data_IF_800624675289
#
_entry.id   IF_800624675289
#
_cell.length_a   1.000
_cell.length_b   1.000
_cell.length_c   1.000
_cell.angle_alpha   90.00
_cell.angle_beta   90.00
_cell.angle_gamma   90.00
#
_symmetry.space_group_name_H-M   'P 1'
#
loop_
_entity.id
_entity.type
_entity.pdbx_description
1 polymer ?
#
# COMPACT_ATOMS: atom_id res chain seq x y z
N UNK A 1 15.81 1.57 43.65
CA UNK A 1 16.80 0.21 43.84
C UNK A 1 17.05 1.06 45.24
N UNK A 2 16.63 0.56 46.02
CA UNK A 2 16.82 0.77 47.91
C UNK A 2 17.64 -0.47 47.85
N UNK A 3 18.95 -0.58 49.05
CA UNK A 3 20.07 -1.24 49.71
C UNK A 3 19.67 -0.96 51.25
N UNK A 4 19.54 -2.13 51.61
CA UNK A 4 19.55 -2.57 53.32
C UNK A 4 18.48 -2.08 54.15
N UNK A 5 17.52 -3.25 54.26
CA UNK A 5 16.53 -3.62 55.41
C UNK A 5 17.76 -5.11 55.63
N UNK A 6 18.08 -4.53 57.14
CA UNK A 6 18.53 -5.72 57.87
C UNK A 6 17.69 -6.99 58.75
N UNK A 7 17.56 -7.85 57.84
CA UNK A 7 16.81 -9.08 58.15
C UNK A 7 17.43 -10.14 58.20
N UNK A 8 17.79 -10.82 59.31
CA UNK A 8 18.32 -12.04 59.78
C UNK A 8 17.94 -13.29 59.10
N UNK A 9 16.87 -12.89 58.06
CA UNK A 9 16.66 -14.56 57.12
C UNK A 9 16.31 -14.55 55.38
N UNK A 10 17.57 -15.51 55.07
CA UNK A 10 17.94 -15.64 54.16
C UNK A 10 16.39 -16.17 52.67
N UNK A 11 16.18 -14.88 52.83
CA UNK A 11 14.90 -14.76 51.49
C UNK A 11 14.88 -15.71 50.80
N UNK A 12 14.67 -17.62 50.94
CA UNK A 12 14.58 -18.50 49.79
C UNK A 12 13.40 -17.82 48.70
N UNK A 13 13.55 -18.36 47.45
CA UNK A 13 12.81 -18.25 46.68
C UNK A 13 12.71 -16.61 46.07
N UNK A 14 13.19 -16.54 44.43
CA UNK A 14 12.68 -16.98 43.30
C UNK A 14 13.20 -17.91 41.95
N UNK A 15 13.82 -18.68 42.19
CA UNK A 15 14.23 -19.01 41.09
C UNK A 15 12.88 -20.18 40.51
N UNK A 16 12.51 -19.07 39.94
CA UNK A 16 11.00 -19.95 39.07
C UNK A 16 11.25 -19.75 37.42
N UNK A 17 12.26 -20.86 37.08
CA UNK A 17 11.84 -20.82 35.44
C UNK A 17 10.85 -20.55 35.50
N UNK A 18 10.57 -19.67 33.89
CA UNK A 18 8.89 -19.40 33.22
C UNK A 18 8.54 -20.95 32.61
N UNK A 19 7.90 -21.40 33.61
CA UNK A 19 7.20 -23.04 33.09
C UNK A 19 6.87 -22.25 31.58
N UNK A 20 7.30 -22.07 30.47
CA UNK A 20 6.52 -22.09 29.26
C UNK A 20 5.77 -23.32 29.07
N UNK A 21 4.43 -23.33 28.58
CA UNK A 21 3.79 -24.56 27.95
C UNK A 21 4.16 -24.89 26.84
N UNK A 22 4.81 -26.11 27.07
CA UNK A 22 5.23 -27.45 26.21
C UNK A 22 4.04 -27.50 25.52
N UNK A 23 4.37 -27.41 23.99
CA UNK A 23 3.35 -28.04 23.02
C UNK A 23 2.89 -29.02 23.21
N UNK A 24 1.95 -29.61 24.05
CA UNK A 24 1.56 -31.33 24.09
C UNK A 24 0.49 -31.77 22.37
N UNK A 25 0.03 -30.98 21.52
CA UNK A 25 -0.46 -30.61 20.81
C UNK A 25 0.69 -30.79 19.28
N UNK A 26 0.29 -31.78 18.75
CA UNK A 26 0.49 -32.33 17.02
C UNK A 26 0.26 -30.40 16.26
N UNK A 27 0.93 -29.91 15.78
CA UNK A 27 0.21 -29.21 14.70
C UNK A 27 -0.33 -29.61 13.71
N UNK A 28 -1.39 -28.67 13.45
CA UNK A 28 -2.17 -29.48 12.38
C UNK A 28 -1.58 -29.26 11.08
N UNK A 29 -2.23 -30.39 10.11
CA UNK A 29 -1.41 -30.59 8.94
C UNK A 29 -1.10 -29.35 7.99
N UNK A 30 0.14 -28.95 8.06
CA UNK A 30 0.27 -27.51 7.36
C UNK A 30 -0.83 -27.71 5.70
N UNK A 31 -1.53 -27.36 5.60
CA UNK A 31 -2.29 -26.97 4.32
C UNK A 31 -1.26 -26.48 3.74
N UNK A 32 -1.18 -27.47 2.25
CA UNK A 32 -0.32 -27.29 1.08
C UNK A 32 -0.22 -25.88 0.69
N UNK A 33 1.28 -25.52 0.42
CA UNK A 33 1.34 -23.83 -0.46
C UNK A 33 -0.13 -23.68 -1.08
N UNK A 34 -0.06 -22.68 -0.50
CA UNK A 34 -1.38 -21.71 -0.94
C UNK A 34 -1.48 -21.36 -2.96
N UNK A 35 -2.74 -21.63 -3.21
CA UNK A 35 -2.65 -22.04 -4.93
C UNK A 35 -1.98 -19.89 -5.11
N UNK A 36 -0.66 -20.61 -6.17
CA UNK A 36 -0.28 -19.34 -6.85
C UNK A 36 -1.73 -18.08 -7.23
N UNK A 37 -1.23 -16.86 -6.65
CA UNK A 37 -2.18 -16.26 -6.76
C UNK A 37 -2.50 -15.65 -7.99
N UNK A 38 -3.91 -15.44 -8.73
CA UNK A 38 -3.68 -15.62 -10.03
C UNK A 38 -3.44 -14.27 -10.47
N UNK A 39 -2.38 -14.61 -11.49
CA UNK A 39 -1.67 -13.47 -12.33
C UNK A 39 -2.38 -12.52 -12.98
N UNK A 40 -2.87 -11.19 -11.84
CA UNK A 40 -4.01 -10.95 -12.94
C UNK A 40 -3.61 -10.22 -14.35
N UNK A 41 -3.96 -9.82 -15.27
CA UNK A 41 -3.25 -9.24 -16.19
C UNK A 41 -2.90 -7.89 -16.41
N UNK A 42 -2.52 -7.43 -17.18
CA UNK A 42 -2.11 -6.14 -17.47
C UNK A 42 -2.83 -5.43 -17.63
N UNK A 43 -2.89 -4.13 -17.07
CA UNK A 43 -3.96 -2.83 -17.33
C UNK A 43 -3.73 -2.45 -19.04
N UNK A 44 -4.37 -2.75 -19.78
CA UNK A 44 -4.42 -2.18 -21.05
C UNK A 44 -5.46 -0.64 -20.96
N UNK A 45 -4.52 0.67 -21.38
CA UNK A 45 -4.92 1.64 -21.51
C UNK A 45 -5.92 2.33 -22.72
N UNK A 46 -4.91 1.90 -23.88
CA UNK A 46 -5.60 2.16 -24.85
C UNK A 46 -5.08 0.90 -25.89
N UNK A 47 -5.16 0.69 -27.29
CA UNK A 47 -4.63 0.03 -28.21
C UNK A 47 -3.23 -0.22 -28.57
N UNK A 48 -2.78 0.82 -27.99
CA UNK A 48 -1.28 0.90 -27.87
C UNK A 48 -0.13 1.50 -26.76
N UNK A 49 -1.24 1.41 -25.38
CA UNK A 49 -0.47 1.84 -23.80
C UNK A 49 -1.08 0.75 -23.27
N UNK A 50 -0.30 0.09 -22.38
CA UNK A 50 -0.03 -1.06 -21.42
C UNK A 50 0.73 -0.65 -19.92
N UNK A 51 -0.20 -0.59 -19.14
CA UNK A 51 0.82 -0.38 -17.55
C UNK A 51 0.44 -1.95 -16.33
N UNK A 52 1.33 -2.21 -16.25
CA UNK A 52 1.74 -3.49 -15.19
C UNK A 52 0.18 -3.45 -14.02
N UNK A 53 0.26 -4.68 -13.53
CA UNK A 53 -0.84 -5.06 -12.98
C UNK A 53 -1.44 -4.08 -11.65
N UNK A 54 -1.90 -3.70 -11.45
CA UNK A 54 -2.22 -2.86 -9.85
C UNK A 54 -2.23 -1.24 -9.98
N UNK A 55 -2.14 -0.99 -11.40
CA UNK A 55 -1.65 0.17 -12.08
C UNK A 55 -2.98 0.80 -12.37
N UNK A 56 -3.27 2.37 -12.31
CA UNK A 56 -4.19 2.88 -13.09
C UNK A 56 -4.26 3.91 -14.42
N UNK A 57 -4.64 3.44 -15.34
CA UNK A 57 -3.75 4.42 -16.75
C UNK A 57 -4.95 5.87 -16.40
N UNK A 58 -4.01 6.76 -16.79
CA UNK A 58 -4.48 8.29 -16.50
C UNK A 58 -4.17 9.33 -18.06
N UNK A 59 -4.71 9.65 -18.26
CA UNK A 59 -4.45 11.02 -19.86
C UNK A 59 -3.39 11.76 -19.37
N UNK A 60 -2.27 11.84 -20.19
CA UNK A 60 -1.53 12.65 -19.65
C UNK A 60 -1.49 14.23 -20.81
N UNK A 61 -2.15 13.92 -21.88
CA UNK A 61 -2.08 14.65 -22.62
C UNK A 61 -3.54 14.35 -23.61
N UNK A 62 -4.53 14.93 -23.52
CA UNK A 62 -5.86 15.07 -24.13
C UNK A 62 -6.29 15.80 -24.89
N UNK A 63 -6.60 15.45 -26.30
CA UNK A 63 -6.74 16.12 -27.33
C UNK A 63 -7.92 15.96 -28.01
N UNK A 64 -9.34 16.71 -27.36
CA UNK A 64 -11.12 16.44 -27.89
C UNK A 64 -11.63 15.31 -26.75
N UNK A 65 -11.70 14.27 -27.32
CA UNK A 65 -12.09 13.02 -26.44
C UNK A 65 -11.11 11.64 -26.52
N UNK A 66 -10.00 11.93 -26.97
CA UNK A 66 -8.46 11.32 -27.39
C UNK A 66 -7.74 11.66 -26.06
N UNK A 67 -6.83 10.37 -25.76
CA UNK A 67 -6.23 10.63 -24.94
C UNK A 67 -4.59 10.10 -25.84
N UNK A 68 -3.90 11.42 -26.33
CA UNK A 68 -2.80 11.12 -26.96
C UNK A 68 -1.38 10.83 -26.14
N UNK A 69 -1.14 10.66 -25.29
CA UNK A 69 -0.40 9.98 -24.11
C UNK A 69 -0.98 9.52 -22.42
N UNK A 70 -0.46 8.45 -22.32
CA UNK A 70 -0.49 8.03 -21.13
C UNK A 70 -0.01 7.50 -20.05
N UNK A 71 -0.68 7.86 -18.56
CA UNK A 71 0.62 7.59 -17.74
C UNK A 71 0.27 6.32 -16.93
N UNK A 72 0.97 5.74 -16.22
CA UNK A 72 0.80 4.36 -14.96
C UNK A 72 0.81 5.09 -13.80
N UNK A 73 -0.47 5.20 -13.28
CA UNK A 73 -0.33 5.11 -11.34
C UNK A 73 -0.10 4.35 -10.51
N UNK A 74 0.72 4.35 -9.65
CA UNK A 74 1.23 2.85 -9.07
C UNK A 74 0.33 2.69 -7.84
N UNK A 75 -1.01 2.83 -8.27
CA UNK A 75 -2.41 3.06 -7.24
C UNK A 75 -3.43 2.17 -8.12
N UNK A 76 -4.25 1.37 -7.49
CA UNK A 76 -5.32 0.49 -8.25
C UNK A 76 -6.58 1.34 -7.99
N UNK A 77 -7.64 1.82 -8.39
CA UNK A 77 -8.42 2.27 -8.59
C UNK A 77 -8.21 4.18 -8.78
N UNK A 78 -7.25 4.42 -9.43
CA UNK A 78 -6.45 5.43 -8.48
C UNK A 78 -7.64 6.38 -9.52
N UNK A 79 -7.33 8.11 -8.69
CA UNK A 79 -8.17 9.30 -9.25
C UNK A 79 -7.21 9.63 -9.93
N UNK A 80 -7.17 10.14 -11.20
CA UNK A 80 -6.57 10.97 -12.12
C UNK A 80 -6.70 12.61 -12.20
N UNK A 81 -5.66 12.93 -11.80
CA UNK A 81 -5.52 15.33 -11.57
C UNK A 81 -6.21 15.36 -12.79
N UNK A 82 -6.31 17.17 -12.19
CA UNK A 82 -6.82 17.52 -13.74
C UNK A 82 -5.40 18.08 -14.29
N UNK A 83 -3.74 18.24 -13.72
CA UNK A 83 -3.00 18.36 -13.46
C UNK A 83 -2.12 17.58 -14.78
N UNK A 84 -2.79 16.50 -14.79
CA UNK A 84 -2.53 15.47 -16.19
C UNK A 84 -0.95 14.98 -16.05
N UNK A 85 -0.23 14.92 -14.70
CA UNK A 85 0.92 14.27 -14.43
C UNK A 85 0.66 13.68 -13.10
N UNK A 86 0.09 13.96 -12.16
CA UNK A 86 -0.43 13.37 -10.70
C UNK A 86 -1.43 12.47 -10.91
N UNK A 87 -1.94 11.53 -9.52
CA UNK A 87 -2.85 10.08 -8.97
C UNK A 87 -2.90 10.56 -7.62
N UNK A 88 -4.06 10.63 -7.69
CA UNK A 88 -4.11 10.39 -6.32
C UNK A 88 -4.75 8.54 -5.52
N UNK A 89 -4.94 8.38 -4.45
CA UNK A 89 -5.60 7.08 -4.35
C UNK A 89 -6.76 7.15 -4.14
N UNK A 90 -7.60 5.82 -4.35
CA UNK A 90 -8.99 5.85 -4.35
C UNK A 90 -10.01 6.70 -2.70
N UNK A 91 -8.68 6.39 -1.30
CA UNK A 91 -9.32 6.59 -0.21
C UNK A 91 -8.96 8.51 -0.37
N UNK A 92 -8.31 8.93 -0.85
CA UNK A 92 -8.03 10.63 -1.53
C UNK A 92 -8.04 11.25 -2.37
N UNK A 93 -9.49 11.18 -2.80
CA UNK A 93 -10.15 11.50 -4.39
C UNK A 93 -10.02 12.51 -4.76
N UNK A 94 -9.60 13.81 -3.09
CA UNK A 94 -9.65 15.46 -4.01
C UNK A 94 -8.17 15.63 -4.16
N UNK A 95 -8.00 16.19 -5.35
CA UNK A 95 -6.38 16.53 -6.06
C UNK A 95 -6.32 17.91 -5.23
N UNK A 96 -5.76 17.95 -4.64
CA UNK A 96 -5.18 19.86 -4.09
C UNK A 96 -3.88 19.94 -4.99
N UNK A 97 -4.24 20.67 -6.46
CA UNK A 97 -2.83 20.78 -6.73
C UNK A 97 -2.12 22.17 -6.66
N UNK A 98 -2.54 22.86 -5.70
CA UNK A 98 -1.50 24.00 -5.25
C UNK A 98 -0.34 23.52 -4.33
N UNK A 99 -1.20 22.24 -3.61
CA UNK A 99 -0.20 22.02 -2.59
C UNK A 99 0.39 20.35 -3.01
N UNK A 100 0.10 20.35 -3.90
CA UNK A 100 0.50 18.88 -4.80
C UNK A 100 0.16 17.33 -3.94
N UNK A 101 -1.47 17.61 -3.08
CA UNK A 101 -1.73 16.46 -2.10
C UNK A 101 -2.86 15.96 -2.32
N UNK A 102 -3.73 15.30 -1.99
CA UNK A 102 -4.85 14.27 -1.87
C UNK A 102 -4.79 14.36 -0.76
N UNK A 103 -6.56 15.08 -0.51
CA UNK A 103 -7.42 15.45 -0.01
C UNK A 103 -8.43 14.14 0.44
N UNK A 104 -8.98 13.17 1.50
CA UNK A 104 -9.95 12.76 1.47
C UNK A 104 -11.26 13.54 1.32
N UNK A 105 -11.48 14.69 1.48
CA UNK A 105 -12.94 15.55 1.24
C UNK A 105 -12.32 16.69 1.06
N UNK A 106 -12.86 17.64 0.67
CA UNK A 106 -13.33 19.40 0.33
C UNK A 106 -13.07 19.42 2.22
N UNK A 107 -11.89 20.42 2.22
CA UNK A 107 -11.38 20.76 3.51
C UNK A 107 -10.94 19.61 4.54
N UNK A 108 -10.52 18.26 4.13
CA UNK A 108 -9.98 17.31 4.95
C UNK A 108 -8.58 18.17 5.45
N UNK A 109 -8.40 17.83 6.93
CA UNK A 109 -7.27 17.93 7.49
C UNK A 109 -6.27 17.26 7.20
N UNK A 110 -6.18 15.71 6.71
CA UNK A 110 -5.54 14.20 6.23
C UNK A 110 -5.44 14.58 4.99
N UNK A 111 -4.49 15.01 4.40
CA UNK A 111 -3.88 14.98 3.13
C UNK A 111 -2.62 13.83 2.99
N UNK A 112 -2.57 13.03 1.68
CA UNK A 112 -1.18 12.45 1.51
C UNK A 112 -0.17 12.99 0.16
N UNK A 113 0.62 13.08 -0.14
CA UNK A 113 1.15 13.45 -1.32
C UNK A 113 1.25 12.37 -2.46
N UNK A 114 0.59 14.12 -3.66
CA UNK A 114 0.07 13.17 -4.83
C UNK A 114 1.35 12.22 -5.71
N UNK A 115 0.91 11.42 -6.15
CA UNK A 115 1.79 10.63 -6.59
C UNK A 115 1.92 10.80 -8.13
N UNK A 116 3.48 11.20 -8.64
CA UNK A 116 3.27 11.62 -10.45
C UNK A 116 3.07 10.04 -10.85
N UNK A 117 2.27 10.22 -11.89
CA UNK A 117 2.14 9.00 -13.39
C UNK A 117 3.55 9.04 -13.46
N UNK A 118 3.72 7.55 -13.96
CA UNK A 118 5.04 7.18 -14.70
C UNK A 118 4.24 7.23 -16.39
N UNK A 119 5.22 7.10 -17.02
CA UNK A 119 4.83 7.09 -18.42
C UNK A 119 4.55 5.62 -18.99
N UNK A 120 3.44 5.24 -19.63
CA UNK A 120 2.74 4.32 -19.97
C UNK A 120 3.56 3.16 -21.19
N UNK A 121 4.14 2.07 -21.02
CA UNK A 121 4.52 1.43 -21.51
C UNK A 121 3.83 1.02 -23.16
N UNK A 122 4.59 1.43 -24.03
CA UNK A 122 3.77 0.95 -25.67
C UNK A 122 3.44 -0.64 -25.19
N UNK A 123 2.53 -0.97 -25.66
CA UNK A 123 2.07 -2.05 -26.37
C UNK A 123 2.86 -2.65 -26.95
N UNK A 124 3.57 -3.68 -27.23
CA UNK A 124 4.47 -4.20 -28.30
C UNK A 124 3.26 -5.60 -28.66
N UNK A 125 2.59 -5.19 -30.16
CA UNK A 125 2.11 -6.00 -30.83
C UNK A 125 2.74 -7.32 -31.06
#
# INVERSE_FOLDING_TARGET
>A
MERNIAASGGKCGIVVEPSYPIKNGQNPPNPGPSPPSPIKPPIQCDNYYTCPQRYTCCCLFEYGKYCIAWGCCPLEAATCCDDNDSCCPHDYPVCDLDHGTCLMSKNSLFSVKALKCQPCTFASS
#
